data_IF_923038949386
#
_entry.id   IF_923038949386
#
_cell.length_a   1.000
_cell.length_b   1.000
_cell.length_c   1.000
_cell.angle_alpha   90.00
_cell.angle_beta   90.00
_cell.angle_gamma   90.00
#
_symmetry.space_group_name_H-M   'P 1'
#
loop_
_entity.id
_entity.type
_entity.pdbx_description
1 polymer ?
#
# COMPACT_ATOMS: atom_id res chain seq x y z
N UNK A 1 -19.72 9.50 -12.58
CA UNK A 1 -19.28 10.73 -12.24
C UNK A 1 -17.33 10.65 -12.92
N UNK A 2 -16.65 11.10 -13.76
CA UNK A 2 -15.59 10.84 -14.20
C UNK A 2 -14.52 10.93 -12.71
N UNK A 3 -13.65 9.51 -12.68
CA UNK A 3 -12.89 9.88 -11.59
C UNK A 3 -11.85 11.08 -11.59
N UNK A 4 -11.67 12.08 -10.61
CA UNK A 4 -10.44 13.10 -10.62
C UNK A 4 -9.13 12.54 -10.74
N UNK A 5 -9.01 13.36 -11.81
CA UNK A 5 -7.19 13.16 -11.93
C UNK A 5 -6.55 13.25 -10.71
N UNK A 6 -5.86 12.38 -10.47
CA UNK A 6 -5.03 11.61 -9.29
C UNK A 6 -3.59 13.24 -9.47
N UNK A 7 -3.68 14.14 -8.50
CA UNK A 7 -2.30 15.22 -8.33
C UNK A 7 -1.39 14.08 -7.47
N UNK A 8 -0.04 14.09 -7.99
CA UNK A 8 1.33 13.25 -7.58
C UNK A 8 1.94 14.84 -6.57
N UNK A 9 1.77 14.97 -6.23
CA UNK A 9 2.24 16.24 -5.16
C UNK A 9 2.83 15.68 -3.86
N UNK A 10 2.89 14.72 -3.72
CA UNK A 10 3.79 13.88 -2.47
C UNK A 10 4.73 13.19 -3.45
N UNK A 11 5.63 12.60 -2.69
CA UNK A 11 7.03 11.91 -3.17
C UNK A 11 6.20 10.41 -3.43
N UNK A 12 6.84 9.61 -3.92
CA UNK A 12 6.23 8.58 -4.87
C UNK A 12 7.71 7.76 -4.41
N UNK A 13 7.11 6.31 -4.31
CA UNK A 13 8.34 5.02 -3.90
C UNK A 13 7.67 4.10 -4.05
N UNK A 14 8.31 3.29 -5.15
CA UNK A 14 7.97 1.64 -5.73
C UNK A 14 8.76 0.79 -4.46
N UNK A 15 7.62 -0.11 -3.98
CA UNK A 15 8.04 -0.78 -3.23
C UNK A 15 7.13 -2.01 -2.88
N UNK A 16 7.84 -3.37 -2.38
CA UNK A 16 7.36 -5.10 -2.46
C UNK A 16 7.55 -5.58 -1.41
N UNK A 17 7.32 -6.61 -1.03
CA UNK A 17 7.45 -7.48 -0.27
C UNK A 17 7.78 -8.91 -0.33
N UNK A 18 8.73 -9.17 -0.29
CA UNK A 18 9.97 -10.64 -0.19
C UNK A 18 10.19 -11.53 0.40
N UNK A 19 10.46 -12.65 0.62
CA UNK A 19 10.77 -13.49 1.22
C UNK A 19 9.81 -15.01 1.32
N UNK A 20 10.83 -15.90 2.08
CA UNK A 20 10.26 -17.72 2.06
C UNK A 20 8.80 -17.66 2.20
N UNK A 21 8.19 -18.63 1.98
CA UNK A 21 6.67 -18.78 1.92
C UNK A 21 6.37 -19.32 3.26
N UNK A 22 5.48 -18.95 3.67
CA UNK A 22 4.35 -18.71 4.86
C UNK A 22 4.92 -17.74 5.66
N UNK A 23 5.99 -16.74 5.60
CA UNK A 23 6.25 -16.03 6.37
C UNK A 23 5.27 -14.32 6.53
N UNK A 24 3.97 -14.72 6.08
CA UNK A 24 3.43 -13.48 6.08
C UNK A 24 3.21 -12.52 5.19
N UNK A 25 3.89 -12.40 4.46
CA UNK A 25 4.21 -11.36 2.86
C UNK A 25 3.02 -10.59 2.43
N UNK A 26 1.73 -11.45 2.51
CA UNK A 26 0.46 -10.86 2.53
C UNK A 26 0.02 -10.66 3.14
N UNK A 27 -0.39 -11.37 4.66
CA UNK A 27 -0.22 -10.53 5.90
C UNK A 27 -0.46 -9.25 6.03
N UNK A 28 1.24 -8.76 5.62
CA UNK A 28 1.54 -8.04 6.14
C UNK A 28 1.20 -6.56 4.94
N UNK A 29 0.89 -6.81 3.80
CA UNK A 29 0.78 -5.66 2.23
C UNK A 29 -0.98 -5.61 3.81
N UNK A 30 -1.54 -6.68 3.72
CA UNK A 30 -2.87 -6.49 4.23
C UNK A 30 -3.03 -5.28 5.10
N UNK A 31 -1.93 -5.86 6.07
CA UNK A 31 -2.30 -4.43 7.02
C UNK A 31 -1.72 -3.70 7.19
N UNK A 32 -0.39 -2.85 6.27
CA UNK A 32 -0.53 -1.86 5.72
C UNK A 32 -1.31 -1.10 5.47
N UNK A 33 -2.07 -1.60 4.68
CA UNK A 33 -3.13 -1.05 3.58
C UNK A 33 -4.65 -0.84 4.50
N UNK A 34 -4.90 -1.67 5.47
CA UNK A 34 -5.80 -1.55 6.57
C UNK A 34 -5.17 0.13 7.69
N UNK A 35 -3.82 -0.01 8.40
CA UNK A 35 -3.70 1.06 9.42
C UNK A 35 -3.62 2.28 8.25
N UNK A 36 -2.91 2.70 7.01
CA UNK A 36 -2.86 3.68 6.50
C UNK A 36 -4.57 4.22 6.14
N UNK A 37 -5.13 3.43 5.97
CA UNK A 37 -6.62 3.78 5.76
C UNK A 37 -7.17 4.13 6.93
N UNK A 38 -6.97 4.06 8.23
CA UNK A 38 -7.62 4.15 9.11
C UNK A 38 -6.93 5.27 10.22
N UNK A 39 -5.41 6.03 9.53
CA UNK A 39 -4.69 6.61 9.61
C UNK A 39 -4.93 7.96 9.20
N UNK A 40 -5.61 8.03 7.89
CA UNK A 40 -5.56 9.47 7.47
C UNK A 40 -7.18 9.80 7.53
#
# INVERSE_FOLDING_TARGET
MAKEKFARTKPHCNVGTIGHVDHGKTSLTAAITKVLAKKG
#
